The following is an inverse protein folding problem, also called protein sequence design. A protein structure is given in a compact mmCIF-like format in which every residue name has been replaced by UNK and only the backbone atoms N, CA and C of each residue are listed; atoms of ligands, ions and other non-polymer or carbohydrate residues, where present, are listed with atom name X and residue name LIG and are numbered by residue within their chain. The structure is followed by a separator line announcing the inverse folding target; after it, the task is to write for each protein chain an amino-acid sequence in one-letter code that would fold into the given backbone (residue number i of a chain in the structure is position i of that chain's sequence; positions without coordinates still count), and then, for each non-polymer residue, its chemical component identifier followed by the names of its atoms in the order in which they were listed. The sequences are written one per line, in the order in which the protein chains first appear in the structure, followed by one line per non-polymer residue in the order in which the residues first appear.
data_IF_008105393135
#
_entry.id   IF_008105393135
#
_cell.length_a   1.000
_cell.length_b   1.000
_cell.length_c   1.000
_cell.angle_alpha   90.00
_cell.angle_beta   90.00
_cell.angle_gamma   90.00
#
_symmetry.space_group_name_H-M   'P 1'
#
loop_
_entity.id
_entity.type
_entity.pdbx_description
1 polymer ?
#
# COMPACT_ATOMS: atom_id res chain seq x y z
N UNK A 1 -7.20 10.57 18.84
CA UNK A 1 -6.24 11.06 17.75
C UNK A 1 -5.53 10.01 16.76
N UNK A 2 -6.24 9.58 15.80
CA UNK A 2 -6.35 8.47 14.84
C UNK A 2 -4.90 8.08 13.88
N UNK A 3 -4.47 7.22 14.42
CA UNK A 3 -3.11 6.71 13.14
C UNK A 3 -3.36 6.45 11.98
N UNK A 4 -4.40 6.82 11.72
CA UNK A 4 -5.21 6.25 10.26
C UNK A 4 -4.74 7.75 9.38
N UNK A 5 -3.77 8.17 9.70
CA UNK A 5 -3.38 9.15 8.68
C UNK A 5 -2.05 8.83 7.80
N UNK A 6 -2.35 8.33 7.17
CA UNK A 6 -1.44 7.78 6.01
C UNK A 6 -2.38 6.61 4.73
N UNK A 7 -2.41 7.43 3.70
CA UNK A 7 -3.62 6.39 2.75
C UNK A 7 -3.20 5.01 2.60
N UNK A 8 -3.74 4.41 3.07
CA UNK A 8 -3.76 2.62 3.17
C UNK A 8 -3.33 2.04 1.96
N UNK A 9 -3.77 2.65 0.93
CA UNK A 9 -3.42 2.32 -0.64
C UNK A 9 -2.09 2.17 -1.56
N UNK A 10 -0.85 2.85 -0.12
CA UNK A 10 0.72 2.91 -0.89
C UNK A 10 1.52 2.18 -0.01
N UNK A 11 0.62 1.40 1.06
CA UNK A 11 1.06 0.30 1.95
C UNK A 11 1.49 -0.98 1.18
N UNK A 12 2.98 -1.60 1.76
CA UNK A 12 3.53 -2.28 1.21
C UNK A 12 3.28 -3.90 1.99
N UNK A 13 3.19 -4.89 1.02
CA UNK A 13 2.39 -6.17 1.41
C UNK A 13 3.00 -6.54 2.51
N UNK A 14 4.14 -6.74 2.94
CA UNK A 14 4.94 -7.14 4.29
C UNK A 14 4.90 -5.93 5.16
N UNK A 15 4.65 -5.20 5.27
CA UNK A 15 3.76 -3.94 6.24
C UNK A 15 2.44 -4.48 6.25
N UNK A 16 1.60 -4.97 5.85
CA UNK A 16 0.05 -5.78 6.14
C UNK A 16 0.61 -6.87 6.37
N UNK A 17 1.49 -7.83 6.93
CA UNK A 17 1.67 -8.67 7.13
C UNK A 17 2.22 -8.63 8.40
N UNK A 18 2.50 -7.63 8.93
CA UNK A 18 2.83 -6.77 10.24
C UNK A 18 4.51 -7.58 10.43
N UNK A 19 5.15 -7.98 9.12
CA UNK A 19 6.61 -8.54 9.55
C UNK A 19 7.72 -7.75 9.75
N UNK A 20 8.36 -8.12 10.94
CA UNK A 20 9.51 -7.26 11.59
C UNK A 20 10.36 -6.94 10.81
N UNK A 21 11.09 -7.62 9.73
CA UNK A 21 12.01 -7.17 8.68
C UNK A 21 11.57 -6.68 7.47
N UNK A 22 11.17 -5.45 7.75
CA UNK A 22 11.20 -4.35 6.70
C UNK A 22 12.14 -3.69 6.29
N UNK A 23 12.24 -3.43 5.32
CA UNK A 23 13.69 -2.81 5.00
C UNK A 23 13.14 -1.40 3.66
N UNK A 24 14.19 -0.57 3.20
CA UNK A 24 13.90 0.18 2.54
C UNK A 24 13.18 -0.24 1.46
N UNK A 25 12.62 -1.24 0.82
CA UNK A 25 11.56 -1.50 -0.36
C UNK A 25 10.98 -1.42 0.40
N UNK A 26 9.86 -0.86 1.16
CA UNK A 26 8.35 -0.54 1.09
C UNK A 26 8.37 1.18 1.06
N UNK A 27 9.08 1.78 0.64
CA UNK A 27 9.61 3.03 0.36
C UNK A 27 9.36 2.91 -1.68
N UNK A 28 10.05 2.11 -2.01
CA UNK A 28 9.94 1.91 -3.43
C UNK A 28 8.59 1.37 -3.85
N UNK A 29 8.02 0.55 -2.70
CA UNK A 29 6.78 0.06 -3.47
C UNK A 29 5.66 0.97 -3.20
N UNK A 30 5.42 2.21 -2.61
CA UNK A 30 4.77 3.33 -2.38
C UNK A 30 5.16 4.37 -3.23
N UNK A 31 6.67 4.29 -4.00
CA UNK A 31 6.83 5.03 -4.79
C UNK A 31 5.87 4.06 -6.63
N UNK A 32 6.27 2.90 -6.57
CA UNK A 32 5.78 2.06 -7.65
C UNK A 32 3.95 2.55 -7.39
N UNK A 33 3.31 2.58 -6.39
CA UNK A 33 1.70 2.75 -6.19
C UNK A 33 1.90 4.20 -6.53
N UNK A 34 2.19 4.81 -6.29
CA UNK A 34 1.88 6.68 -6.76
C UNK A 34 2.71 7.27 -8.48
N UNK A 35 3.71 6.03 -8.32
CA UNK A 35 3.81 6.07 -10.09
C UNK A 35 3.17 5.75 -10.87
N UNK A 36 2.55 4.60 -10.72
CA UNK A 36 1.05 4.11 -11.36
C UNK A 36 -0.21 4.57 -11.15
N UNK A 37 -0.06 5.37 -10.06
CA UNK A 37 -1.55 6.20 -9.77
C UNK A 37 -1.61 7.39 -10.76
N UNK A 38 -0.82 8.15 -10.38
CA UNK A 38 -0.20 8.87 -11.70
C UNK A 38 -0.79 8.96 -13.40
N UNK A 39 0.05 7.70 -13.46
CA UNK A 39 -0.17 6.96 -15.09
C UNK A 39 -1.98 7.21 -15.55
N UNK A 40 -2.79 6.60 -14.56
CA UNK A 40 -3.79 6.03 -14.70
C UNK A 40 -5.07 7.17 -14.01
N UNK A 41 -4.24 8.08 -13.75
CA UNK A 41 -4.78 9.16 -12.76
C UNK A 41 -6.08 8.18 -11.96
N UNK A 42 -5.86 7.17 -11.18
CA UNK A 42 -6.77 6.52 -10.37
C UNK A 42 -6.12 5.67 -9.45
N UNK A 43 -6.40 5.49 -8.47
CA UNK A 43 -5.66 4.78 -6.67
C UNK A 43 -5.32 3.51 -7.77
N UNK A 44 -3.86 3.04 -7.53
CA UNK A 44 -3.68 1.79 -8.12
C UNK A 44 -4.23 0.15 -7.05
N UNK A 45 -4.33 0.52 -5.70
CA UNK A 45 -4.70 -0.43 -4.79
C UNK A 45 -5.50 0.27 -3.78
N UNK A 46 -7.03 0.44 -4.27
CA UNK A 46 -7.97 1.33 -3.34
C UNK A 46 -8.82 0.11 -2.45
N UNK A 47 -7.95 -0.13 -1.69
CA UNK A 47 -8.25 -1.18 -0.42
C UNK A 47 -9.32 -0.59 0.64
N UNK A 48 -10.07 -0.96 1.01
CA UNK A 48 -11.19 -0.41 2.30
C UNK A 48 -10.36 -1.10 3.48
N UNK A 49 -9.98 -1.98 3.64
CA UNK A 49 -9.35 -2.58 4.69
C UNK A 49 -7.86 -3.52 4.58
N UNK A 50 -7.94 -4.31 5.64
CA UNK A 50 -6.64 -4.81 4.93
C UNK A 50 -6.69 -5.90 4.58
N UNK A 51 -7.27 -6.69 4.76
CA UNK A 51 -7.41 -8.08 4.28
C UNK A 51 -7.99 -7.97 1.95
N UNK A 52 -8.67 -6.70 2.15
CA UNK A 52 -8.84 -6.59 1.12
C UNK A 52 -8.00 -6.10 0.05
N UNK A 53 -7.00 -4.74 0.89
CA UNK A 53 -6.02 -4.25 0.21
C UNK A 53 -4.86 -5.50 0.08
N UNK A 54 -4.33 -6.46 0.46
CA UNK A 54 -3.90 -7.47 0.62
C UNK A 54 -4.35 -8.61 -0.75
N UNK A 55 -5.96 -8.27 -0.53
CA UNK A 55 -6.41 -9.48 -1.69
C UNK A 55 -5.84 -8.47 -3.31
N UNK A 56 -6.11 -6.92 -3.26
CA UNK A 56 -6.07 -6.42 -4.57
C UNK A 56 -4.45 -6.34 -4.78
N UNK A 57 -3.73 -6.25 -4.10
CA UNK A 57 -2.03 -6.91 -4.51
C UNK A 57 -1.43 -8.12 -4.84
N UNK A 58 -2.48 -8.88 -4.48
CA UNK A 58 -2.01 -10.61 -4.79
C UNK A 58 -2.97 -11.03 -5.72
N UNK A 59 -4.33 -10.60 -5.97
CA UNK A 59 -5.00 -10.88 -6.78
C UNK A 59 -5.26 -10.70 -8.18
#
# INVERSE_FOLDING_TARGET
MTEYVVTRWYRAPELLLNCSEYTSAIDVWSVGCIFGEIMTREPLFPGKDYVHQLRLITE
#
